data_IF_026275974222
#
_entry.id   IF_026275974222
#
_cell.length_a   1.000
_cell.length_b   1.000
_cell.length_c   1.000
_cell.angle_alpha   90.00
_cell.angle_beta   90.00
_cell.angle_gamma   90.00
#
_symmetry.space_group_name_H-M   'P 1'
#
loop_
_entity.id
_entity.type
_entity.pdbx_description
1 polymer ?
#
# COMPACT_ATOMS: atom_id res chain seq x y z
N UNK A 1 -1.40 46.21 62.58
CA UNK A 1 -1.55 46.41 60.87
C UNK A 1 -1.67 44.37 60.34
N UNK A 2 -3.31 44.53 59.88
CA UNK A 2 -3.29 43.69 58.69
C UNK A 2 -3.21 42.33 58.66
N UNK A 3 -3.59 41.23 58.61
CA UNK A 3 -4.53 40.68 57.79
C UNK A 3 -3.39 39.37 57.24
N UNK A 4 -3.71 38.06 57.62
CA UNK A 4 -4.85 37.25 57.19
C UNK A 4 -5.00 36.61 55.55
N UNK A 5 -5.04 34.95 55.96
CA UNK A 5 -5.36 34.31 54.52
C UNK A 5 -4.32 33.68 53.56
N UNK A 6 -4.61 32.16 53.26
CA UNK A 6 -5.01 31.48 52.40
C UNK A 6 -4.29 31.14 51.10
N UNK A 7 -4.24 29.84 50.64
CA UNK A 7 -4.56 28.50 50.43
C UNK A 7 -3.37 27.60 50.38
N UNK A 8 -2.73 26.23 50.57
CA UNK A 8 -3.80 25.25 49.99
C UNK A 8 -4.24 24.94 48.69
N UNK A 9 -3.62 23.45 47.90
CA UNK A 9 -4.19 22.56 47.58
C UNK A 9 -3.36 21.86 46.46
N UNK A 10 -2.89 20.43 46.12
CA UNK A 10 -3.00 19.78 45.11
C UNK A 10 -2.07 19.39 43.89
N UNK A 11 -0.97 19.17 44.08
CA UNK A 11 -0.87 17.15 43.68
C UNK A 11 -1.22 16.55 42.48
N UNK A 12 0.20 16.08 42.04
CA UNK A 12 -0.12 15.01 41.04
C UNK A 12 0.65 13.78 41.14
N UNK A 13 0.72 13.12 40.85
CA UNK A 13 0.84 11.77 41.53
C UNK A 13 2.18 11.09 40.29
N UNK A 14 3.06 10.91 40.29
CA UNK A 14 3.97 9.73 39.77
C UNK A 14 3.37 8.49 39.18
N UNK A 15 3.26 8.64 37.73
CA UNK A 15 3.17 7.13 36.70
C UNK A 15 4.64 7.20 36.13
N UNK A 16 5.16 6.23 36.75
CA UNK A 16 5.95 5.07 35.97
C UNK A 16 5.95 4.50 34.47
N UNK A 17 6.57 5.16 33.38
CA UNK A 17 5.82 4.99 32.05
C UNK A 17 7.57 4.46 31.44
N UNK A 18 7.80 3.35 31.15
CA UNK A 18 9.45 3.18 30.88
C UNK A 18 9.54 3.74 29.77
N UNK A 19 10.93 4.46 29.62
CA UNK A 19 11.63 5.06 28.45
C UNK A 19 12.10 4.18 27.81
N UNK A 20 11.08 3.34 26.93
CA UNK A 20 12.12 2.92 25.76
C UNK A 20 12.46 3.76 24.85
N UNK A 21 13.97 3.67 24.29
CA UNK A 21 14.77 5.04 23.93
C UNK A 21 13.95 4.76 22.42
N UNK A 22 13.00 5.74 22.21
CA UNK A 22 12.59 6.45 20.73
C UNK A 22 14.14 7.25 20.36
N UNK A 23 14.02 5.96 19.26
CA UNK A 23 15.64 6.66 18.18
C UNK A 23 14.52 8.22 17.54
N UNK A 24 15.12 9.05 17.35
CA UNK A 24 14.49 10.05 16.86
C UNK A 24 14.57 10.16 15.45
N UNK A 25 13.14 9.32 14.99
CA UNK A 25 12.51 9.75 13.41
C UNK A 25 11.61 11.16 13.58
N UNK A 26 12.18 11.77 12.60
CA UNK A 26 11.31 12.54 12.16
C UNK A 26 9.78 12.57 12.04
N UNK A 27 9.01 13.63 13.18
CA UNK A 27 7.54 13.64 12.82
C UNK A 27 7.21 14.13 11.56
N UNK A 28 6.98 13.78 10.61
CA UNK A 28 6.39 13.88 9.11
C UNK A 28 5.21 14.06 9.75
N UNK A 29 4.55 15.43 9.27
CA UNK A 29 3.22 15.89 9.23
C UNK A 29 2.65 15.95 7.44
N UNK A 30 1.51 15.00 7.23
CA UNK A 30 1.52 15.05 5.71
C UNK A 30 -0.18 15.13 5.81
N UNK A 31 -0.60 15.59 4.93
CA UNK A 31 -1.92 15.42 4.26
C UNK A 31 -2.03 15.29 3.06
N UNK A 32 -2.44 13.96 3.18
CA UNK A 32 -2.66 13.13 1.43
C UNK A 32 -3.19 13.65 0.78
N UNK A 33 -3.32 14.18 -0.64
CA UNK A 33 -4.41 14.45 -1.66
C UNK A 33 -5.43 13.59 -1.45
N UNK A 34 -6.19 14.52 -2.12
CA UNK A 34 -7.74 13.64 -2.01
C UNK A 34 -7.69 12.68 -3.55
N UNK A 35 -8.44 11.94 -4.16
CA UNK A 35 -8.03 10.44 -5.21
C UNK A 35 -8.43 11.20 -6.37
N UNK A 36 -8.74 12.73 -6.53
CA UNK A 36 -9.27 13.27 -7.85
C UNK A 36 -7.82 13.90 -8.38
N UNK A 37 -8.00 13.26 -9.79
CA UNK A 37 -6.15 14.36 -10.02
C UNK A 37 -6.26 15.59 -10.04
N UNK A 38 -5.40 16.55 -9.75
CA UNK A 38 -5.38 17.96 -9.39
C UNK A 38 -5.39 18.40 -8.08
N UNK A 39 -6.44 17.54 -7.25
CA UNK A 39 -6.30 17.43 -5.67
C UNK A 39 -4.51 17.51 -4.87
N UNK A 40 -4.49 18.62 -4.08
CA UNK A 40 -3.94 19.24 -3.59
C UNK A 40 -3.59 18.61 -2.34
N UNK A 41 -2.29 18.49 -1.41
CA UNK A 41 -2.13 18.06 0.05
C UNK A 41 -0.60 18.91 -0.06
N UNK A 42 -0.15 18.30 1.07
CA UNK A 42 1.11 18.93 1.51
C UNK A 42 1.85 17.64 2.67
N UNK A 43 3.03 17.90 2.85
CA UNK A 43 4.13 16.97 3.28
C UNK A 43 4.95 17.98 3.69
N UNK A 44 5.51 17.86 5.39
CA UNK A 44 6.56 18.88 5.98
C UNK A 44 7.72 17.68 6.71
N UNK A 45 8.95 18.34 6.29
CA UNK A 45 10.21 17.76 6.46
C UNK A 45 11.13 19.07 7.30
N UNK A 46 12.30 18.48 7.43
CA UNK A 46 13.74 19.08 7.33
C UNK A 46 13.95 19.52 6.03
N UNK A 47 14.30 20.30 5.72
CA UNK A 47 15.45 20.43 4.61
C UNK A 47 16.54 21.45 4.74
N UNK A 48 17.79 21.23 4.64
CA UNK A 48 18.85 22.36 5.17
C UNK A 48 18.61 22.95 6.43
N UNK A 49 18.27 21.95 7.23
CA UNK A 49 18.19 22.19 8.70
C UNK A 49 17.18 23.41 8.87
N UNK A 50 16.20 23.36 8.11
CA UNK A 50 15.07 24.17 8.41
C UNK A 50 13.82 23.53 7.93
N UNK A 51 12.81 23.52 8.98
CA UNK A 51 11.46 23.07 8.56
C UNK A 51 10.81 23.38 7.64
N UNK A 52 10.01 22.54 6.31
CA UNK A 52 9.59 23.68 5.05
C UNK A 52 8.41 22.56 4.92
N UNK A 53 7.72 23.20 4.61
CA UNK A 53 6.09 22.81 4.01
C UNK A 53 6.21 23.00 2.64
N UNK A 54 5.90 21.56 2.14
CA UNK A 54 5.76 20.95 0.53
C UNK A 54 4.41 20.80 -0.13
N UNK A 55 3.70 21.70 -0.91
CA UNK A 55 2.62 20.85 -1.69
C UNK A 55 2.73 19.66 -2.21
N UNK A 56 1.64 18.87 -2.33
CA UNK A 56 1.96 17.39 -2.94
C UNK A 56 0.47 17.72 -3.67
N UNK A 57 0.60 16.79 -4.86
CA UNK A 57 -0.62 16.53 -6.14
C UNK A 57 -0.95 15.41 -6.68
N UNK A 58 -2.15 14.74 -6.43
CA UNK A 58 -2.69 14.01 -7.23
C UNK A 58 -2.28 13.76 -8.68
N UNK A 59 -1.53 13.33 -9.12
CA UNK A 59 -1.30 13.35 -10.63
C UNK A 59 -2.09 12.09 -11.48
N UNK A 60 -2.22 12.42 -13.12
CA UNK A 60 -3.42 11.54 -13.29
C UNK A 60 -3.17 10.49 -13.63
N UNK A 61 -1.64 9.77 -13.20
CA UNK A 61 -1.38 8.61 -13.32
C UNK A 61 -2.07 7.56 -11.79
N UNK A 62 -2.71 8.66 -11.20
CA UNK A 62 -3.29 8.15 -9.70
C UNK A 62 -2.01 8.06 -8.53
N UNK A 63 -0.46 8.33 -8.68
CA UNK A 63 0.05 8.58 -7.78
C UNK A 63 0.32 10.06 -7.43
N UNK A 64 0.93 10.25 -6.19
CA UNK A 64 1.34 11.37 -5.15
C UNK A 64 2.23 11.76 -5.82
N UNK A 65 2.55 13.06 -6.01
CA UNK A 65 4.04 13.51 -6.22
C UNK A 65 4.27 15.12 -5.41
N UNK A 66 5.70 15.31 -5.47
CA UNK A 66 5.92 16.20 -4.82
C UNK A 66 5.37 17.79 -6.24
N UNK A 67 5.04 18.90 -5.87
CA UNK A 67 4.48 19.42 -7.01
C UNK A 67 5.53 20.76 -6.86
N UNK A 68 6.44 20.58 -5.90
CA UNK A 68 8.04 21.23 -5.55
C UNK A 68 9.02 20.32 -6.53
N UNK A 69 9.86 20.86 -6.84
CA UNK A 69 11.66 20.61 -6.64
C UNK A 69 11.68 20.36 -5.33
N UNK A 70 12.90 19.70 -4.68
CA UNK A 70 13.58 19.35 -3.68
C UNK A 70 14.42 20.63 -3.57
N UNK A 71 14.66 21.60 -2.42
CA UNK A 71 15.21 22.97 -2.65
C UNK A 71 14.54 24.03 -2.81
N UNK A 72 13.27 23.98 -3.65
CA UNK A 72 12.57 24.66 -4.03
C UNK A 72 12.00 25.74 -3.16
N UNK A 73 11.46 27.07 -2.58
CA UNK A 73 10.45 27.90 -1.88
C UNK A 73 9.14 27.49 -2.56
N UNK A 74 8.56 27.58 -3.52
CA UNK A 74 7.39 27.51 -3.70
C UNK A 74 7.26 26.71 -5.14
N UNK A 75 5.72 26.37 -5.07
CA UNK A 75 5.10 25.30 -6.54
C UNK A 75 5.38 26.46 -7.88
N UNK A 76 5.92 26.05 -8.50
CA UNK A 76 5.99 26.92 -9.89
C UNK A 76 4.57 28.14 -10.22
N UNK A 77 4.95 29.36 -10.38
CA UNK A 77 4.41 30.06 -10.67
C UNK A 77 4.52 30.64 -11.74
N UNK A 78 5.47 30.51 -12.81
CA UNK A 78 6.57 30.44 -14.07
C UNK A 78 6.68 29.91 -14.64
N UNK A 79 6.59 29.20 -15.94
CA UNK A 79 7.76 28.17 -16.30
C UNK A 79 8.66 28.42 -16.25
N UNK A 80 9.77 29.61 -16.48
CA UNK A 80 10.95 29.71 -17.15
C UNK A 80 11.73 30.77 -16.06
N UNK A 81 11.08 31.39 -15.62
CA UNK A 81 11.74 32.85 -14.88
C UNK A 81 11.34 32.60 -13.43
N UNK A 82 10.18 31.53 -12.80
CA UNK A 82 10.28 31.48 -11.44
C UNK A 82 11.61 30.77 -10.70
N UNK A 83 12.38 31.40 -10.41
CA UNK A 83 13.31 31.01 -9.79
C UNK A 83 13.45 30.42 -8.40
N UNK A 84 12.76 30.45 -7.53
CA UNK A 84 12.21 30.35 -6.32
C UNK A 84 11.42 28.69 -6.65
N UNK A 85 11.05 28.25 -7.75
CA UNK A 85 10.77 26.53 -7.59
C UNK A 85 11.68 25.98 -8.43
N UNK A 86 12.57 26.48 -8.78
CA UNK A 86 14.02 25.92 -9.61
C UNK A 86 14.38 24.33 -8.62
N UNK A 87 14.81 24.29 -7.14
CA UNK A 87 14.86 23.71 -6.47
C UNK A 87 16.16 23.33 -6.59
N UNK A 88 17.17 22.65 -5.55
CA UNK A 88 18.43 22.64 -5.79
C UNK A 88 18.98 20.98 -6.97
N UNK A 89 20.40 21.00 -6.98
CA UNK A 89 21.19 20.18 -8.43
C UNK A 89 21.87 19.18 -7.77
N UNK A 90 21.36 17.89 -7.49
CA UNK A 90 21.48 16.83 -7.00
C UNK A 90 22.79 15.89 -7.90
N UNK A 91 23.45 15.21 -7.43
CA UNK A 91 24.29 14.14 -8.55
C UNK A 91 23.68 12.98 -7.97
N UNK A 92 23.25 12.00 -8.96
CA UNK A 92 22.71 10.72 -8.94
C UNK A 92 23.57 10.00 -7.60
N UNK A 93 22.64 9.52 -6.84
CA UNK A 93 22.95 8.14 -5.46
C UNK A 93 23.21 9.14 -4.46
N UNK A 94 23.53 10.24 -4.06
CA UNK A 94 23.37 11.32 -3.55
C UNK A 94 22.32 12.20 -2.59
N UNK A 95 22.80 12.44 -1.04
CA UNK A 95 21.28 13.04 -0.23
C UNK A 95 21.93 14.64 -0.45
N UNK A 96 21.14 15.44 0.55
CA UNK A 96 21.26 16.75 0.60
C UNK A 96 22.96 16.95 1.44
N UNK A 97 23.74 16.44 1.19
CA UNK A 97 25.15 16.91 2.06
C UNK A 97 25.62 18.25 1.63
N UNK A 98 25.02 18.59 0.77
CA UNK A 98 26.18 20.07 0.64
C UNK A 98 26.31 20.37 -0.51
N UNK A 99 26.41 19.29 -1.87
CA UNK A 99 26.86 19.60 -2.90
C UNK A 99 25.47 20.46 -4.04
N UNK A 100 24.21 20.13 -3.74
CA UNK A 100 23.09 19.97 -4.38
C UNK A 100 22.63 21.68 -4.47
N UNK A 101 23.49 22.38 -3.78
CA UNK A 101 23.29 23.57 -3.43
C UNK A 101 23.75 24.73 -5.54
N UNK A 102 22.60 25.09 -5.71
CA UNK A 102 23.30 26.17 -6.71
C UNK A 102 24.20 27.50 -6.78
N UNK A 103 24.39 28.09 -5.65
CA UNK A 103 25.50 29.12 -5.37
C UNK A 103 25.80 28.15 -3.65
N UNK A 104 27.00 29.13 -3.42
CA UNK A 104 27.99 28.71 -2.63
C UNK A 104 28.39 27.49 -2.17
N UNK A 105 28.59 26.60 -2.59
CA UNK A 105 28.84 25.07 -2.70
C UNK A 105 30.02 24.96 -2.92
N UNK A 106 30.98 23.76 -2.58
CA UNK A 106 32.32 23.55 -2.70
C UNK A 106 32.01 22.73 -3.92
N UNK A 107 33.22 22.71 -4.94
CA UNK A 107 33.25 21.82 -6.08
C UNK A 107 34.78 21.37 -5.75
N UNK A 108 34.79 19.92 -5.76
CA UNK A 108 36.31 19.14 -6.38
C UNK A 108 36.38 18.67 -7.76
N UNK A 109 37.24 18.70 -8.69
CA UNK A 109 37.68 17.46 -9.60
C UNK A 109 38.10 16.43 -9.43
N UNK A 110 38.80 16.13 -7.72
CA UNK A 110 38.84 14.50 -7.67
C UNK A 110 37.90 14.42 -6.91
N UNK A 111 37.23 12.89 -7.62
CA UNK A 111 36.68 11.91 -7.43
C UNK A 111 36.66 11.42 -6.07
N UNK A 112 35.68 11.15 -4.99
CA UNK A 112 36.14 10.53 -3.80
C UNK A 112 36.74 9.23 -3.91
N UNK A 113 37.41 8.57 -3.20
CA UNK A 113 37.98 7.48 -3.22
C UNK A 113 37.71 6.25 -1.79
N UNK A 114 36.90 5.46 -2.33
CA UNK A 114 36.49 4.62 -3.64
C UNK A 114 35.42 5.95 -4.19
N UNK A 115 35.51 5.83 -5.72
CA UNK A 115 34.49 6.72 -6.49
C UNK A 115 33.31 6.49 -6.82
N UNK A 116 32.39 5.86 -5.94
CA UNK A 116 31.37 5.51 -5.39
C UNK A 116 30.66 5.96 -4.06
N UNK A 117 29.47 5.33 -3.13
CA UNK A 117 28.92 6.28 -2.43
C UNK A 117 29.57 5.63 -1.11
N UNK A 118 29.89 4.80 -1.17
CA UNK A 118 30.92 4.37 -0.29
C UNK A 118 32.21 5.22 0.35
N UNK A 119 32.61 6.07 -0.59
CA UNK A 119 33.78 7.04 -0.60
C UNK A 119 33.60 8.47 -0.22
N UNK A 120 31.75 9.02 -0.32
CA UNK A 120 31.78 9.88 0.14
C UNK A 120 32.03 10.40 1.54
N UNK A 121 31.99 11.65 1.77
CA UNK A 121 32.83 12.32 3.19
C UNK A 121 31.49 12.00 4.30
N UNK A 122 31.81 11.94 5.18
CA UNK A 122 30.13 12.18 6.46
C UNK A 122 30.55 13.23 6.74
N UNK A 123 31.74 14.13 6.46
CA UNK A 123 32.07 15.83 6.88
C UNK A 123 31.04 16.40 5.61
N UNK A 124 30.14 17.59 6.51
CA UNK A 124 29.26 18.27 5.41
C UNK A 124 29.61 19.84 5.55
N UNK A 125 29.50 20.68 4.43
CA UNK A 125 29.10 20.65 3.34
C UNK A 125 30.26 19.38 2.27
N UNK A 126 29.51 18.84 1.61
CA UNK A 126 30.09 17.62 0.74
C UNK A 126 30.57 18.24 -0.61
N UNK A 127 31.66 18.11 -1.30
CA UNK A 127 32.07 19.01 -2.75
C UNK A 127 30.90 18.43 -3.86
N UNK A 128 30.42 19.23 -4.59
CA UNK A 128 29.93 18.72 -6.30
C UNK A 128 31.11 18.10 -6.94
N UNK A 129 31.07 17.17 -7.12
CA UNK A 129 32.39 15.89 -7.85
C UNK A 129 32.20 16.12 -9.19
N UNK A 130 33.19 16.86 -10.05
CA UNK A 130 32.85 16.96 -11.03
C UNK A 130 34.15 16.45 -11.79
N UNK A 131 34.52 16.69 -13.37
CA UNK A 131 35.60 16.21 -14.08
C UNK A 131 35.66 16.05 -15.70
N UNK A 132 36.59 16.67 -16.12
CA UNK A 132 36.19 16.24 -17.86
C UNK A 132 36.49 15.22 -18.11
N UNK A 133 37.79 14.43 -17.40
CA UNK A 133 37.85 13.11 -17.37
C UNK A 133 36.95 12.01 -17.10
N UNK A 134 36.58 11.54 -18.49
CA UNK A 134 35.02 10.66 -18.17
C UNK A 134 35.32 9.72 -16.69
N UNK A 135 36.12 9.01 -16.55
CA UNK A 135 36.65 7.53 -16.08
C UNK A 135 36.90 8.68 -13.78
N UNK A 136 36.94 9.89 -14.32
CA UNK A 136 37.34 10.47 -12.66
C UNK A 136 36.08 11.17 -12.73
N UNK A 137 35.36 11.01 -13.04
CA UNK A 137 33.72 11.82 -12.88
C UNK A 137 33.14 11.14 -11.76
N UNK A 138 32.42 11.85 -11.17
CA UNK A 138 31.50 10.66 -9.86
C UNK A 138 30.65 9.98 -10.15
N UNK A 139 31.09 8.89 -9.58
CA UNK A 139 30.51 7.14 -10.05
C UNK A 139 30.60 6.75 -11.59
N UNK A 140 31.79 7.16 -11.94
CA UNK A 140 31.62 6.82 -13.14
C UNK A 140 32.03 5.39 -13.73
N UNK A 141 32.16 4.66 -12.87
CA UNK A 141 31.91 3.22 -13.24
C UNK A 141 30.89 2.00 -12.31
N UNK A 142 29.73 3.19 -12.69
CA UNK A 142 28.82 2.97 -12.04
C UNK A 142 28.00 1.54 -13.61
N UNK A 143 27.12 0.87 -12.83
CA UNK A 143 26.66 0.10 -14.00
C UNK A 143 25.30 -0.33 -13.74
N UNK A 144 24.32 -0.59 -14.48
CA UNK A 144 22.62 -0.94 -14.57
C UNK A 144 21.81 -1.95 -13.37
N UNK A 145 22.78 -2.44 -12.75
CA UNK A 145 22.67 -2.79 -11.30
C UNK A 145 22.65 -2.42 -10.32
N UNK A 146 23.25 -1.13 -10.32
CA UNK A 146 23.50 0.00 -9.02
C UNK A 146 21.63 0.62 -8.98
N UNK A 147 21.95 1.21 -7.51
CA UNK A 147 20.86 1.49 -7.19
C UNK A 147 20.69 2.64 -6.32
N UNK A 148 19.88 3.69 -5.88
CA UNK A 148 19.34 4.84 -5.70
C UNK A 148 18.61 4.48 -4.56
N UNK A 149 18.82 3.77 -3.75
CA UNK A 149 17.42 3.29 -3.15
C UNK A 149 17.62 3.25 -1.44
N UNK A 150 19.07 3.39 -1.19
CA UNK A 150 19.70 3.71 0.51
C UNK A 150 19.09 4.77 1.27
N UNK A 151 18.12 4.48 2.25
CA UNK A 151 17.46 5.15 2.86
C UNK A 151 18.02 6.47 3.76
N UNK A 152 18.89 5.90 4.11
CA UNK A 152 19.95 7.27 4.99
C UNK A 152 21.62 6.56 4.33
N UNK A 153 22.46 7.99 4.65
CA UNK A 153 24.19 8.10 4.30
C UNK A 153 24.70 6.36 4.57
N UNK A 154 23.98 5.99 6.14
CA UNK A 154 24.52 5.01 6.81
C UNK A 154 24.81 3.68 6.34
N UNK A 155 23.41 3.38 5.24
CA UNK A 155 23.07 2.28 4.68
C UNK A 155 24.02 2.06 2.91
N UNK A 156 24.67 3.36 2.46
CA UNK A 156 24.91 3.49 0.97
C UNK A 156 26.37 2.21 1.13
N UNK A 157 26.18 1.82 -0.25
CA UNK A 157 27.06 0.71 -0.24
C UNK A 157 27.68 1.14 -1.92
N UNK A 158 28.84 0.16 -2.10
CA UNK A 158 29.33 0.58 -3.70
C UNK A 158 28.32 0.57 -4.86
N UNK A 159 27.07 -0.15 -4.59
CA UNK A 159 26.28 -0.27 -5.76
C UNK A 159 24.94 0.23 -4.88
N UNK A 160 25.06 0.76 -3.92
CA UNK A 160 23.31 1.38 -3.70
C UNK A 160 23.44 3.08 -2.79
N UNK A 161 23.71 4.13 -4.16
CA UNK A 161 23.61 5.54 -3.33
C UNK A 161 22.29 5.69 -2.29
N UNK A 162 22.08 6.77 -1.93
CA UNK A 162 21.15 7.46 -0.70
C UNK A 162 20.16 8.22 -1.78
N UNK A 163 19.00 7.99 -1.30
CA UNK A 163 17.89 8.29 -2.13
C UNK A 163 17.58 9.59 -1.17
N UNK A 164 17.37 10.83 -1.76
CA UNK A 164 17.15 11.75 -0.86
C UNK A 164 15.80 11.75 -0.85
N UNK A 165 14.95 11.68 -1.83
CA UNK A 165 13.89 11.48 -1.11
C UNK A 165 13.68 10.73 0.11
N UNK A 166 13.89 9.42 0.27
CA UNK A 166 13.83 8.59 1.31
C UNK A 166 14.33 9.29 2.42
N UNK A 167 15.83 10.20 2.53
CA UNK A 167 16.34 10.28 3.63
C UNK A 167 15.63 11.47 4.19
N UNK A 168 15.06 12.11 2.98
CA UNK A 168 14.46 13.83 3.66
C UNK A 168 12.67 13.47 3.74
N UNK A 169 12.39 13.22 3.44
CA UNK A 169 10.66 12.69 3.25
C UNK A 169 10.54 10.99 3.90
N UNK A 170 9.79 10.82 5.13
CA UNK A 170 9.93 9.54 5.80
C UNK A 170 8.32 9.00 5.22
N UNK A 171 8.11 7.68 5.02
CA UNK A 171 7.13 7.49 4.68
C UNK A 171 7.84 6.69 3.25
N UNK A 172 6.37 6.39 1.87
CA UNK A 172 6.24 5.52 1.03
C UNK A 172 6.98 7.13 0.02
N UNK A 173 7.76 8.18 1.02
CA UNK A 173 8.42 8.67 -0.41
C UNK A 173 10.02 8.20 -1.13
N UNK A 174 10.22 8.71 -2.10
CA UNK A 174 11.07 7.88 -2.82
C UNK A 174 11.63 8.42 -4.06
N UNK A 175 12.70 8.49 -4.79
CA UNK A 175 13.03 8.90 -6.69
C UNK A 175 11.94 7.93 -7.65
N UNK A 176 11.20 8.69 -8.09
CA UNK A 176 10.41 8.19 -8.85
C UNK A 176 11.56 6.99 -9.83
N UNK A 177 11.02 6.21 -10.73
CA UNK A 177 11.68 5.08 -11.51
C UNK A 177 11.08 5.64 -12.94
N UNK A 178 12.62 5.51 -13.92
CA UNK A 178 12.40 6.08 -15.39
C UNK A 178 10.64 5.56 -15.82
N UNK A 179 10.06 4.37 -15.91
CA UNK A 179 9.19 3.83 -16.17
C UNK A 179 8.00 4.63 -15.80
N UNK A 180 7.93 5.18 -13.90
CA UNK A 180 7.18 5.92 -14.12
C UNK A 180 6.85 7.33 -14.27
N UNK A 181 8.31 8.30 -14.65
CA UNK A 181 8.06 9.02 -15.37
C UNK A 181 7.48 8.67 -16.62
N UNK A 182 7.72 7.83 -17.40
CA UNK A 182 7.08 7.61 -18.87
C UNK A 182 5.54 7.80 -18.42
N UNK A 183 5.20 7.01 -17.69
CA UNK A 183 3.86 6.74 -16.67
C UNK A 183 3.30 7.94 -16.34
N UNK A 184 3.77 8.55 -16.17
CA UNK A 184 3.43 10.34 -15.83
C UNK A 184 3.11 11.29 -16.61
N UNK A 185 4.16 11.12 -17.76
CA UNK A 185 4.36 12.09 -19.15
C UNK A 185 3.03 11.64 -19.65
N UNK A 186 2.69 10.42 -19.88
CA UNK A 186 1.77 10.34 -20.89
C UNK A 186 0.26 10.27 -20.24
N UNK A 187 0.22 9.95 -19.19
CA UNK A 187 -1.03 10.43 -17.69
C UNK A 187 -1.31 12.43 -17.72
N UNK A 188 -0.17 12.83 -17.98
CA UNK A 188 -0.42 14.13 -17.76
C UNK A 188 -0.19 14.83 -19.13
N UNK A 189 0.00 14.19 -20.05
CA UNK A 189 0.11 14.79 -21.74
C UNK A 189 1.10 15.51 -21.54
N UNK A 190 2.16 15.32 -20.73
CA UNK A 190 3.83 16.25 -21.23
C UNK A 190 4.34 16.03 -22.00
N UNK A 191 4.50 16.63 -23.32
CA UNK A 191 5.09 16.47 -24.57
C UNK A 191 6.60 17.63 -24.71
N UNK A 192 6.84 18.12 -23.71
CA UNK A 192 7.76 19.31 -23.77
C UNK A 192 7.42 19.99 -22.47
N UNK A 193 8.63 20.96 -22.04
CA UNK A 193 8.83 22.09 -20.89
C UNK A 193 7.21 22.80 -20.91
N UNK A 194 6.63 23.53 -21.66
CA UNK A 194 5.31 24.24 -21.77
C UNK A 194 4.45 23.12 -20.77
N UNK A 195 4.32 22.42 -21.54
CA UNK A 195 3.26 21.29 -21.18
C UNK A 195 3.45 20.34 -19.91
N UNK A 196 4.81 20.41 -19.48
CA UNK A 196 4.83 20.01 -17.96
C UNK A 196 4.83 20.77 -17.33
N UNK A 197 4.59 22.31 -17.63
CA UNK A 197 4.18 23.52 -16.47
C UNK A 197 3.17 23.43 -16.33
N UNK A 198 1.78 23.17 -17.44
CA UNK A 198 0.64 23.18 -17.35
C UNK A 198 -0.10 22.04 -16.94
N UNK A 199 0.84 21.16 -16.46
CA UNK A 199 0.39 19.53 -15.76
C UNK A 199 0.02 19.98 -14.68
N UNK A 200 -0.39 18.89 -13.54
CA UNK A 200 -1.20 18.97 -12.54
C UNK A 200 0.45 19.14 -11.59
N UNK A 201 1.34 18.63 -11.91
CA UNK A 201 2.56 18.69 -11.19
C UNK A 201 3.20 19.93 -11.36
N UNK A 202 3.14 21.32 -12.33
CA UNK A 202 3.75 22.67 -12.15
C UNK A 202 4.94 22.45 -12.55
N UNK A 203 5.60 21.59 -13.62
CA UNK A 203 7.33 21.59 -13.32
C UNK A 203 7.84 22.76 -14.41
N UNK A 204 8.91 23.55 -13.83
CA UNK A 204 9.23 25.05 -14.37
C UNK A 204 10.32 24.24 -15.33
N UNK A 205 10.77 24.97 -15.87
CA UNK A 205 12.25 25.06 -16.81
C UNK A 205 12.79 25.32 -15.46
N UNK A 206 14.34 24.97 -15.56
CA UNK A 206 15.02 25.12 -14.76
C UNK A 206 16.77 24.81 -15.53
N UNK A 207 17.83 25.05 -14.61
CA UNK A 207 18.98 24.32 -15.26
C UNK A 207 19.61 23.65 -14.43
N UNK A 208 20.44 23.19 -15.01
CA UNK A 208 21.29 21.85 -14.18
C UNK A 208 23.10 22.36 -13.76
N UNK A 209 23.85 21.85 -13.23
CA UNK A 209 25.23 21.57 -12.79
C UNK A 209 26.02 20.75 -13.92
N UNK A 210 26.66 21.08 -14.42
CA UNK A 210 27.93 20.04 -15.99
C UNK A 210 28.36 19.11 -14.92
N UNK A 211 28.48 18.26 -15.11
CA UNK A 211 29.83 16.78 -14.29
C UNK A 211 30.51 16.68 -14.83
N UNK A 212 31.19 17.34 -16.26
CA UNK A 212 32.44 17.42 -16.61
C UNK A 212 33.24 18.79 -15.98
N UNK A 213 32.51 20.11 -16.02
CA UNK A 213 32.90 21.22 -15.63
C UNK A 213 32.63 22.15 -14.27
N UNK A 214 31.56 20.98 -13.72
CA UNK A 214 31.20 21.88 -12.31
C UNK A 214 30.73 23.22 -12.45
N UNK A 215 30.37 23.55 -13.53
CA UNK A 215 30.15 24.82 -13.95
C UNK A 215 28.37 24.94 -14.06
N UNK A 216 27.70 26.01 -13.41
CA UNK A 216 26.06 25.80 -13.67
C UNK A 216 25.70 26.71 -14.97
N UNK A 217 24.88 25.91 -15.80
CA UNK A 217 24.31 26.31 -17.14
C UNK A 217 23.39 27.31 -17.00
N UNK A 218 23.33 28.08 -17.41
CA UNK A 218 22.63 29.29 -17.43
C UNK A 218 21.01 28.81 -18.46
N UNK A 219 20.89 27.96 -18.98
CA UNK A 219 19.95 28.06 -20.46
C UNK A 219 18.85 27.34 -18.92
N UNK A 220 17.94 28.55 -19.30
CA UNK A 220 16.35 28.09 -18.62
C UNK A 220 15.25 27.58 -19.48
N UNK A 221 15.54 27.26 -20.53
CA UNK A 221 14.61 26.57 -21.14
C UNK A 221 14.58 25.03 -21.04
N UNK A 222 15.51 24.12 -20.18
CA UNK A 222 15.34 22.76 -19.83
C UNK A 222 14.83 22.63 -18.53
N UNK A 223 14.18 21.20 -18.56
CA UNK A 223 14.42 20.77 -16.90
C UNK A 223 14.54 19.19 -16.93
N UNK A 224 15.69 18.69 -16.16
CA UNK A 224 16.48 17.55 -16.11
C UNK A 224 15.79 16.65 -14.42
N UNK A 225 15.36 16.12 -14.67
CA UNK A 225 14.80 14.93 -12.82
C UNK A 225 15.03 13.89 -12.82
N UNK A 226 15.82 13.52 -11.88
CA UNK A 226 16.33 12.17 -11.85
C UNK A 226 15.58 11.36 -11.59
N UNK A 227 15.70 10.14 -12.11
CA UNK A 227 14.90 8.95 -11.83
C UNK A 227 15.82 8.18 -10.84
N UNK A 228 15.39 6.57 -10.01
CA UNK A 228 16.39 5.76 -9.08
C UNK A 228 16.46 4.55 -10.16
N UNK A 229 16.29 4.89 -11.72
CA UNK A 229 16.96 3.80 -12.70
C UNK A 229 18.06 3.95 -12.81
N UNK A 230 18.75 3.02 -12.24
CA UNK A 230 20.38 3.22 -12.93
C UNK A 230 20.56 2.95 -14.64
N UNK A 231 21.52 3.37 -15.55
CA UNK A 231 21.85 3.33 -16.63
C UNK A 231 23.10 2.78 -16.85
N UNK A 232 23.71 2.52 -17.76
CA UNK A 232 25.08 2.02 -18.56
C UNK A 232 26.46 2.91 -18.45
N UNK A 233 27.50 2.40 -18.45
CA UNK A 233 28.42 3.60 -18.37
C UNK A 233 28.50 5.04 -17.41
N UNK A 234 28.30 4.32 -16.08
CA UNK A 234 28.13 5.51 -15.10
C UNK A 234 26.71 6.37 -15.67
N UNK A 235 26.02 6.21 -16.08
CA UNK A 235 24.52 6.56 -16.21
C UNK A 235 23.37 6.69 -15.27
N UNK A 236 23.01 7.17 -15.58
CA UNK A 236 21.27 7.23 -14.93
C UNK A 236 19.95 8.03 -15.87
N UNK A 237 19.05 7.25 -15.43
CA UNK A 237 18.01 7.78 -16.31
C UNK A 237 17.27 8.96 -15.64
N UNK A 238 16.67 10.52 -16.76
CA UNK A 238 16.29 11.49 -16.17
C UNK A 238 14.83 11.20 -16.87
N UNK A 239 13.95 12.11 -16.72
CA UNK A 239 13.00 12.76 -17.03
C UNK A 239 13.80 14.40 -17.94
N UNK A 240 13.48 14.56 -19.20
CA UNK A 240 14.41 15.27 -19.74
C UNK A 240 13.19 16.26 -20.52
N UNK A 241 13.04 17.46 -20.40
CA UNK A 241 12.44 18.61 -20.84
C UNK A 241 13.04 19.27 -21.24
N UNK A 242 12.58 19.74 -23.07
CA UNK A 242 13.50 20.84 -23.34
C UNK A 242 12.19 21.29 -24.26
N UNK A 243 12.19 22.53 -25.35
CA UNK A 243 11.41 23.02 -26.04
C UNK A 243 10.72 22.13 -26.84
N UNK A 244 9.96 21.71 -27.25
CA UNK A 244 9.45 20.55 -28.16
C UNK A 244 9.92 19.28 -28.27
N UNK A 245 10.31 18.73 -26.58
CA UNK A 245 10.71 17.53 -26.78
C UNK A 245 10.44 16.88 -24.79
N UNK A 246 9.85 15.50 -24.88
CA UNK A 246 10.32 15.08 -23.57
C UNK A 246 10.51 13.77 -24.03
N UNK A 247 11.70 13.43 -23.03
CA UNK A 247 12.26 11.91 -23.21
C UNK A 247 13.15 11.97 -21.96
N UNK A 248 13.25 10.55 -21.88
CA UNK A 248 13.84 9.38 -20.72
C UNK A 248 15.64 9.11 -21.04
N UNK A 249 16.18 9.89 -21.55
CA UNK A 249 17.27 9.93 -21.43
C UNK A 249 18.72 8.53 -20.39
N UNK A 250 19.19 8.17 -20.79
CA UNK A 250 20.43 7.84 -19.73
C UNK A 250 21.91 9.05 -19.61
N UNK A 251 21.57 9.42 -18.55
CA UNK A 251 22.90 10.44 -18.58
C UNK A 251 24.23 10.35 -17.54
N UNK A 252 25.14 10.88 -17.91
CA UNK A 252 26.13 10.90 -16.99
C UNK A 252 25.69 11.29 -15.29
N UNK A 253 25.29 10.34 -14.10
CA UNK A 253 25.38 10.42 -12.87
C UNK A 253 25.94 11.70 -12.21
N UNK A 254 27.26 12.47 -12.75
CA UNK A 254 28.06 13.35 -12.14
C UNK A 254 27.26 14.67 -12.49
N UNK A 255 26.55 14.75 -13.66
CA UNK A 255 25.76 15.79 -13.46
C UNK A 255 24.84 16.22 -11.95
N UNK A 256 24.66 18.04 -12.03
CA UNK A 256 23.72 18.12 -11.09
C UNK A 256 22.06 18.17 -12.11
N UNK A 257 21.33 17.65 -11.25
CA UNK A 257 19.62 17.76 -11.98
C UNK A 257 18.77 17.70 -10.65
N UNK A 258 17.70 18.37 -10.84
CA UNK A 258 16.38 18.45 -9.88
C UNK A 258 16.34 17.01 -9.37
N UNK A 259 15.36 16.94 -8.58
CA UNK A 259 14.98 16.19 -7.81
C UNK A 259 12.81 16.09 -7.31
N UNK A 260 12.51 15.18 -7.78
CA UNK A 260 10.58 15.50 -7.60
C UNK A 260 10.51 14.26 -7.56
N UNK A 261 10.36 13.92 -5.85
CA UNK A 261 9.74 12.65 -5.64
C UNK A 261 8.53 12.36 -5.56
N UNK A 262 7.84 11.12 -5.79
CA UNK A 262 6.80 10.45 -6.00
C UNK A 262 6.42 9.67 -4.44
N UNK A 263 5.26 9.72 -3.81
CA UNK A 263 4.70 9.38 -3.14
C UNK A 263 4.42 7.83 -3.91
N UNK A 264 4.87 6.88 -4.03
CA UNK A 264 4.24 5.58 -4.14
C UNK A 264 3.54 5.58 -3.01
N UNK A 265 1.77 5.53 -3.47
CA UNK A 265 1.09 4.71 -2.84
C UNK A 265 1.73 3.72 -2.41
N UNK A 266 1.82 3.01 -1.30
CA UNK A 266 2.05 1.70 -0.92
C UNK A 266 0.85 0.82 -1.57
N UNK A 267 1.47 0.27 -2.79
CA UNK A 267 0.70 -0.92 -2.87
C UNK A 267 1.13 -1.69 -1.64
N UNK A 268 0.37 -1.39 -0.69
CA UNK A 268 -0.61 -2.22 0.08
C UNK A 268 -1.82 -2.70 -0.72
N UNK A 269 -1.37 -3.08 -1.97
CA UNK A 269 -2.31 -3.56 -3.13
C UNK A 269 -3.64 -3.60 -2.53
N UNK A 270 -4.25 -3.50 -1.16
CA UNK A 270 -5.37 -3.03 -0.92
C UNK A 270 -5.29 -2.07 0.53
N UNK A 271 -6.33 -0.79 0.57
CA UNK A 271 -6.22 0.54 1.59
C UNK A 271 -7.47 -0.72 2.74
N UNK A 272 -6.59 -1.54 3.18
CA UNK A 272 -7.35 -2.09 4.41
C UNK A 272 -8.33 -1.21 5.40
N UNK A 273 -9.58 -1.30 5.43
CA UNK A 273 -10.94 -0.41 6.34
C UNK A 273 -10.72 -1.47 7.51
N UNK A 274 -11.33 -2.57 7.38
CA UNK A 274 -11.54 -3.31 8.80
C UNK A 274 -11.57 -4.53 8.36
N UNK A 275 -11.91 -5.69 9.61
CA UNK A 275 -12.46 -7.18 9.75
C UNK A 275 -13.26 -7.49 10.21
N UNK A 276 -14.73 -7.85 10.26
CA UNK A 276 -15.19 -7.97 11.16
C UNK A 276 -15.79 -9.28 11.63
N UNK A 277 -16.44 -9.83 12.54
CA UNK A 277 -17.03 -11.39 12.62
C UNK A 277 -18.61 -11.50 13.74
N UNK A 278 -19.01 -11.78 13.12
CA UNK A 278 -20.21 -12.30 13.72
C UNK A 278 -20.92 -13.40 13.69
N UNK A 279 -21.60 -14.35 14.99
CA UNK A 279 -22.13 -15.62 15.32
C UNK A 279 -23.18 -15.39 14.54
N UNK A 280 -23.95 -16.48 13.90
CA UNK A 280 -25.28 -16.58 13.38
C UNK A 280 -25.86 -17.95 13.64
N UNK A 281 -27.22 -18.67 13.42
CA UNK A 281 -27.70 -19.65 13.22
C UNK A 281 -26.79 -20.21 12.17
N UNK A 282 -26.03 -20.15 11.14
CA UNK A 282 -25.73 -20.70 9.93
C UNK A 282 -24.14 -20.63 10.23
N UNK A 283 -23.56 -20.47 11.25
CA UNK A 283 -21.77 -20.79 11.80
C UNK A 283 -21.77 -19.11 11.84
N UNK A 284 -20.65 -18.58 11.66
CA UNK A 284 -19.92 -16.93 11.42
C UNK A 284 -19.87 -16.02 10.64
N UNK A 285 -20.83 -15.00 10.34
CA UNK A 285 -20.15 -14.56 9.29
C UNK A 285 -19.00 -13.57 9.25
N UNK A 286 -18.26 -13.35 8.43
CA UNK A 286 -17.17 -12.53 8.35
C UNK A 286 -17.08 -11.78 7.63
N UNK A 287 -17.00 -10.52 7.61
CA UNK A 287 -17.01 -9.55 6.67
C UNK A 287 -15.73 -8.66 6.86
N UNK A 288 -14.86 -7.97 6.00
CA UNK A 288 -14.12 -7.07 5.60
C UNK A 288 -14.62 -5.87 4.92
N UNK A 289 -13.99 -4.56 4.71
CA UNK A 289 -14.06 -3.77 3.33
C UNK A 289 -12.62 -3.13 3.51
N UNK A 290 -12.29 -2.94 2.15
CA UNK A 290 -10.98 -2.23 1.75
C UNK A 290 -11.44 -0.90 0.81
N UNK A 291 -11.01 0.16 1.39
CA UNK A 291 -11.33 1.53 0.56
C UNK A 291 -10.61 1.59 -0.95
N UNK A 292 -9.53 0.75 -1.06
CA UNK A 292 -8.97 0.89 -2.59
C UNK A 292 -8.48 -0.66 -2.58
N UNK A 293 -8.54 -0.85 -3.88
CA UNK A 293 -7.77 -2.45 -4.25
C UNK A 293 -6.77 -2.31 -5.44
N UNK A 294 -5.94 -2.67 -5.69
CA UNK A 294 -5.04 -2.39 -6.84
C UNK A 294 -3.91 -3.97 -6.79
N UNK A 295 -3.67 -4.50 -7.69
CA UNK A 295 -2.64 -5.76 -7.92
C UNK A 295 -3.02 -6.92 -6.67
N UNK A 296 -4.29 -6.70 -6.08
CA UNK A 296 -4.62 -7.91 -5.83
C UNK A 296 -5.05 -9.51 -6.59
N UNK A 297 -4.63 -10.20 -5.79
CA UNK A 297 -5.13 -11.60 -6.78
C UNK A 297 -6.37 -11.81 -5.56
N UNK A 298 -6.18 -12.22 -4.44
CA UNK A 298 -7.02 -12.57 -3.52
C UNK A 298 -7.13 -12.47 -2.02
N UNK A 299 -7.42 -12.53 -1.39
CA UNK A 299 -7.41 -12.82 0.30
C UNK A 299 -7.89 -14.25 1.11
N UNK A 300 -7.05 -14.33 1.61
CA UNK A 300 -7.04 -15.38 2.19
C UNK A 300 -7.54 -15.73 3.63
N UNK A 301 -8.98 -16.18 4.14
CA UNK A 301 -9.48 -16.26 5.50
C UNK A 301 -8.99 -17.54 5.99
N UNK A 302 -8.29 -17.37 7.04
CA UNK A 302 -8.24 -18.78 7.97
C UNK A 302 -8.42 -18.37 9.35
N UNK A 303 -8.97 -19.84 10.24
CA UNK A 303 -9.46 -19.76 11.33
C UNK A 303 -8.46 -20.59 12.52
N UNK A 304 -8.70 -20.50 13.35
CA UNK A 304 -7.77 -21.42 14.87
C UNK A 304 -8.79 -21.45 15.23
N UNK A 305 -8.99 -22.77 16.41
CA UNK A 305 -9.72 -22.38 17.53
C UNK A 305 -8.71 -22.29 18.75
N UNK A 306 -7.54 -22.12 19.10
CA UNK A 306 -6.67 -21.80 19.91
C UNK A 306 -5.48 -20.70 19.73
N UNK A 307 -5.66 -20.04 18.78
CA UNK A 307 -5.38 -18.95 17.91
C UNK A 307 -3.93 -19.03 18.23
N UNK A 308 -3.15 -20.10 17.76
CA UNK A 308 -2.06 -20.47 17.54
C UNK A 308 -1.81 -20.79 16.09
N UNK A 309 -2.83 -21.76 15.85
CA UNK A 309 -2.57 -22.79 14.95
C UNK A 309 -3.76 -22.09 13.60
N UNK A 310 -3.34 -21.41 12.65
CA UNK A 310 -4.42 -21.12 11.69
C UNK A 310 -4.32 -21.86 10.27
N UNK A 311 -5.38 -22.43 10.04
CA UNK A 311 -5.36 -23.86 8.96
C UNK A 311 -6.65 -22.67 8.11
N UNK A 312 -6.84 -22.33 6.69
CA UNK A 312 -7.22 -21.83 5.37
C UNK A 312 -8.28 -22.33 5.57
N UNK A 313 -9.59 -21.66 5.66
CA UNK A 313 -10.94 -21.94 5.49
C UNK A 313 -11.06 -21.34 3.61
N UNK A 314 -10.86 -20.37 3.06
CA UNK A 314 -10.97 -20.09 1.57
C UNK A 314 -10.03 -18.97 1.16
N UNK A 315 -9.90 -19.03 -0.34
CA UNK A 315 -9.33 -18.06 -0.77
C UNK A 315 -10.75 -17.55 -1.60
N UNK A 316 -10.26 -15.52 -1.91
CA UNK A 316 -11.50 -15.18 -2.65
C UNK A 316 -10.82 -14.27 -3.21
N UNK A 317 -11.39 -14.40 -4.64
CA UNK A 317 -10.33 -13.15 -5.57
C UNK A 317 -10.66 -12.16 -5.06
N UNK A 318 -9.77 -11.20 -5.32
CA UNK A 318 -9.81 -9.52 -5.64
C UNK A 318 -11.32 -9.28 -6.48
N UNK A 319 -11.37 -8.03 -6.54
CA UNK A 319 -12.52 -7.78 -7.41
C UNK A 319 -11.78 -6.75 -8.53
N UNK A 320 -10.49 -7.31 -8.76
CA UNK A 320 -9.64 -6.34 -9.39
C UNK A 320 -9.11 -4.85 -8.94
N UNK A 321 -8.59 -4.28 -9.95
CA UNK A 321 -8.37 -2.19 -9.70
C UNK A 321 -9.31 -1.70 -9.38
N UNK A 322 -9.70 -1.34 -7.89
CA UNK A 322 -10.57 -0.40 -7.73
C UNK A 322 -10.12 0.35 -6.94
N UNK A 323 -10.50 1.87 -6.88
CA UNK A 323 -10.18 2.77 -6.04
C UNK A 323 -11.24 3.17 -5.16
N UNK A 324 -12.68 3.25 -5.04
CA UNK A 324 -13.72 2.33 -4.49
C UNK A 324 -13.86 1.56 -3.37
N UNK A 325 -14.49 1.70 -2.46
CA UNK A 325 -14.61 0.73 -1.60
C UNK A 325 -15.41 -0.09 -1.69
N UNK A 326 -14.39 -1.86 -1.51
CA UNK A 326 -14.94 -2.88 -2.18
C UNK A 326 -15.03 -3.79 -0.52
N UNK A 327 -15.93 -4.33 -0.47
CA UNK A 327 -16.73 -4.91 0.90
C UNK A 327 -17.18 -6.78 0.37
N UNK A 328 -16.32 -7.12 1.01
CA UNK A 328 -16.45 -9.05 1.17
C UNK A 328 -17.12 -9.80 2.05
N UNK A 329 -17.56 -10.90 2.04
CA UNK A 329 -17.75 -11.45 2.93
C UNK A 329 -17.97 -13.06 2.75
N UNK A 330 -17.54 -13.65 3.81
CA UNK A 330 -17.67 -15.13 4.07
C UNK A 330 -18.48 -15.74 5.57
N UNK A 331 -18.89 -17.06 4.82
CA UNK A 331 -19.95 -17.45 6.21
C UNK A 331 -19.19 -18.85 6.72
N UNK A 332 -18.37 -18.88 7.35
CA UNK A 332 -17.89 -20.53 8.46
C UNK A 332 -18.77 -21.48 8.82
N UNK A 333 -19.36 -22.10 8.19
CA UNK A 333 -20.50 -23.05 8.83
C UNK A 333 -20.46 -24.03 9.72
N UNK A 334 -18.93 -24.57 10.13
CA UNK A 334 -18.47 -25.05 11.33
C UNK A 334 -17.14 -24.57 12.34
N UNK A 335 -18.07 -23.12 13.04
CA UNK A 335 -16.73 -23.02 13.84
C UNK A 335 -16.77 -23.81 14.95
N UNK A 336 -16.06 -24.06 15.75
CA UNK A 336 -15.87 -24.65 17.25
C UNK A 336 -16.87 -24.07 17.98
N UNK A 337 -17.33 -24.19 19.12
CA UNK A 337 -18.28 -23.72 20.40
C UNK A 337 -17.37 -22.87 21.42
N UNK A 338 -17.72 -21.73 21.18
CA UNK A 338 -16.46 -20.84 22.41
C UNK A 338 -16.16 -19.87 21.07
N UNK A 339 -14.55 -19.65 21.79
CA UNK A 339 -13.81 -18.59 21.45
C UNK A 339 -13.82 -19.20 19.74
N UNK A 340 -13.74 -18.57 19.01
CA UNK A 340 -13.18 -18.88 17.06
C UNK A 340 -12.04 -17.24 17.35
N UNK A 341 -10.98 -17.57 16.61
CA UNK A 341 -10.15 -16.81 16.32
C UNK A 341 -9.97 -16.74 14.44
N UNK A 342 -9.84 -15.56 13.97
CA UNK A 342 -9.88 -15.39 12.44
C UNK A 342 -8.59 -13.94 11.99
N UNK A 343 -8.14 -14.96 10.99
CA UNK A 343 -7.29 -14.21 10.07
C UNK A 343 -7.36 -13.79 9.20
N UNK A 344 -7.31 -12.93 8.32
CA UNK A 344 -7.21 -12.03 7.17
C UNK A 344 -6.03 -11.79 7.03
N UNK A 345 -5.87 -11.82 5.52
CA UNK A 345 -4.37 -11.92 4.76
C UNK A 345 -4.85 -11.38 3.28
N UNK A 346 -3.75 -11.19 2.53
CA UNK A 346 -4.27 -10.91 1.28
C UNK A 346 -2.65 -11.42 0.51
N UNK A 347 -2.98 -12.06 -0.70
CA UNK A 347 -1.57 -12.42 -1.64
C UNK A 347 -2.21 -11.46 -3.15
N UNK A 348 -0.66 -10.93 -3.67
CA UNK A 348 -0.81 -10.05 -4.49
C UNK A 348 -0.61 -10.74 -5.96
N UNK A 349 -0.71 -10.15 -7.26
CA UNK A 349 -0.78 -11.02 -8.20
C UNK A 349 0.73 -11.41 -8.59
N UNK A 350 2.11 -10.58 -7.82
CA UNK A 350 3.28 -11.18 -7.55
C UNK A 350 3.73 -11.88 -7.11
N UNK A 351 2.16 -12.69 -6.16
CA UNK A 351 3.07 -13.68 -5.46
C UNK A 351 3.18 -13.16 -3.73
N UNK A 352 3.27 -11.68 -3.56
CA UNK A 352 3.99 -11.22 -2.10
C UNK A 352 2.20 -11.36 -1.20
N UNK A 353 2.72 -12.36 0.24
CA UNK A 353 1.21 -12.48 0.78
C UNK A 353 1.77 -11.13 2.16
N UNK A 354 0.60 -10.76 2.85
CA UNK A 354 0.86 -10.05 4.47
C UNK A 354 -0.72 -10.00 5.36
N UNK A 355 -0.70 -9.91 6.29
CA UNK A 355 -1.63 -10.23 7.16
C UNK A 355 -2.07 -8.73 7.09
N UNK A 356 -3.47 -9.40 7.20
CA UNK A 356 -4.15 -7.55 7.34
C UNK A 356 -4.63 -7.56 8.55
N UNK A 357 -5.24 -8.51 9.29
CA UNK A 357 -5.86 -8.61 10.59
C UNK A 357 -6.27 -9.64 11.40
N UNK A 358 -6.26 -9.50 12.54
CA UNK A 358 -6.89 -11.09 13.17
C UNK A 358 -7.70 -10.51 14.39
N UNK A 359 -8.88 -11.23 13.99
CA UNK A 359 -10.21 -10.74 15.13
C UNK A 359 -10.47 -12.25 15.58
N UNK A 360 -11.35 -11.89 16.96
CA UNK A 360 -11.91 -12.98 18.07
C UNK A 360 -13.38 -13.08 17.99
N UNK A 361 -13.99 -13.99 17.56
CA UNK A 361 -15.79 -14.18 17.50
C UNK A 361 -15.33 -15.24 18.25
N UNK A 362 -16.30 -14.94 19.38
CA UNK A 362 -17.67 -16.13 20.43
C UNK A 362 -18.13 -17.27 19.63
N UNK A 363 -18.26 -17.87 18.98
CA UNK A 363 -18.99 -18.57 18.64
C UNK A 363 -20.38 -19.23 19.20
N UNK A 364 -21.53 -18.63 18.73
CA UNK A 364 -22.49 -19.50 19.27
C UNK A 364 -22.56 -21.03 19.08
N UNK A 365 -22.83 -21.59 19.99
CA UNK A 365 -22.68 -23.19 20.27
C UNK A 365 -24.64 -23.09 18.68
N UNK A 366 -23.62 -23.94 17.69
CA UNK A 366 -24.95 -23.74 16.68
C UNK A 366 -26.13 -24.82 17.21
N UNK A 367 -27.19 -24.30 17.37
CA UNK A 367 -28.37 -25.02 17.63
C UNK A 367 -28.52 -26.28 16.85
N UNK A 368 -28.13 -26.96 17.92
CA UNK A 368 -28.06 -28.97 17.73
C UNK A 368 -28.37 -29.08 16.39
N UNK A 369 -28.19 -29.54 15.44
CA UNK A 369 -28.57 -30.62 14.22
C UNK A 369 -29.50 -30.74 13.78
N UNK A 370 -30.38 -29.64 13.05
CA UNK A 370 -31.26 -29.17 12.82
C UNK A 370 -32.08 -29.76 11.23
N UNK A 371 -33.20 -30.22 10.91
CA UNK A 371 -33.52 -30.88 10.02
C UNK A 371 -35.00 -29.71 9.73
N UNK A 372 -34.95 -28.49 8.55
CA UNK A 372 -35.50 -28.33 8.21
C UNK A 372 -36.55 -28.64 6.79
N UNK A 373 -38.07 -28.62 6.75
CA UNK A 373 -38.72 -28.99 5.85
C UNK A 373 -39.35 -28.20 5.39
N UNK A 374 -39.97 -28.07 3.98
CA UNK A 374 -40.72 -27.13 3.23
C UNK A 374 -41.62 -27.97 2.33
N UNK A 375 -42.65 -28.23 2.32
CA UNK A 375 -43.50 -28.93 1.28
C UNK A 375 -43.85 -27.75 -0.02
N UNK A 376 -43.93 -28.79 -1.05
CA UNK A 376 -44.79 -28.36 -2.24
C UNK A 376 -45.88 -29.44 -2.77
N UNK A 377 -46.98 -29.26 -3.22
CA UNK A 377 -48.24 -30.68 -3.57
C UNK A 377 -47.45 -31.69 -4.30
N UNK A 378 -46.09 -31.98 -5.10
CA UNK A 378 -45.35 -32.66 -5.51
C UNK A 378 -44.06 -33.12 -5.16
N UNK A 379 -43.72 -32.50 -3.89
CA UNK A 379 -41.67 -32.19 -3.31
C UNK A 379 -42.12 -31.23 -2.18
N UNK A 380 -41.12 -32.56 -1.54
CA UNK A 380 -40.39 -32.21 0.17
C UNK A 380 -39.23 -31.65 -0.38
N UNK A 381 -38.96 -30.43 0.18
CA UNK A 381 -37.53 -29.58 0.12
C UNK A 381 -36.99 -30.18 1.95
N UNK A 382 -35.55 -30.44 1.99
CA UNK A 382 -35.04 -30.81 3.01
C UNK A 382 -33.74 -30.00 3.41
N UNK A 383 -33.60 -29.06 4.46
CA UNK A 383 -32.25 -28.41 4.49
C UNK A 383 -31.74 -29.36 6.09
N UNK A 384 -30.52 -29.64 6.22
CA UNK A 384 -30.00 -29.97 6.71
C UNK A 384 -28.59 -28.97 7.57
N UNK A 385 -29.49 -28.77 8.68
CA UNK A 385 -28.42 -27.42 9.23
C UNK A 385 -27.33 -28.12 10.58
N UNK A 386 -26.10 -28.41 10.51
CA UNK A 386 -25.02 -28.41 11.15
C UNK A 386 -24.85 -30.17 11.31
N UNK A 387 -25.29 -31.03 10.44
CA UNK A 387 -24.28 -32.37 10.67
C UNK A 387 -23.51 -32.47 9.75
N UNK A 388 -22.04 -33.08 10.34
CA UNK A 388 -20.82 -33.41 9.83
C UNK A 388 -20.93 -34.49 9.11
N UNK A 389 -21.72 -35.57 9.25
CA UNK A 389 -22.28 -36.69 8.03
C UNK A 389 -23.18 -36.41 7.24
N UNK A 390 -22.83 -37.10 5.95
CA UNK A 390 -23.67 -36.59 5.17
C UNK A 390 -24.86 -37.25 5.03
N UNK A 391 -25.72 -37.07 4.63
CA UNK A 391 -27.24 -37.88 4.21
C UNK A 391 -26.91 -39.02 3.37
N UNK A 392 -27.47 -40.67 3.78
CA UNK A 392 -27.15 -42.09 2.75
C UNK A 392 -28.90 -42.14 2.71
N UNK A 393 -29.99 -41.56 3.43
CA UNK A 393 -31.11 -42.15 2.45
C UNK A 393 -32.04 -40.99 3.62
N UNK A 394 -33.51 -41.15 2.88
CA UNK A 394 -34.47 -40.44 3.84
C UNK A 394 -35.61 -41.19 3.65
N UNK A 395 -36.47 -41.77 4.65
CA UNK A 395 -37.68 -42.05 4.75
C UNK A 395 -38.73 -41.27 5.32
N UNK A 396 -40.17 -41.08 4.63
CA UNK A 396 -41.45 -40.26 5.13
C UNK A 396 -42.61 -40.89 5.01
N UNK A 397 -43.40 -40.94 6.23
CA UNK A 397 -44.18 -41.58 6.73
C UNK A 397 -45.25 -41.19 7.34
N UNK A 398 -46.60 -41.59 7.18
CA UNK A 398 -47.59 -40.91 7.64
C UNK A 398 -47.75 -41.31 9.36
N UNK A 399 -48.15 -40.19 10.30
CA UNK A 399 -48.14 -40.20 11.42
C UNK A 399 -48.80 -41.86 11.64
N UNK A 400 -49.98 -42.19 10.95
CA UNK A 400 -50.18 -43.83 11.19
C UNK A 400 -49.20 -44.59 11.10
N UNK A 401 -47.92 -44.01 10.52
CA UNK A 401 -46.68 -45.70 10.23
C UNK A 401 -46.97 -45.99 8.75
N UNK A 402 -47.74 -45.67 7.86
CA UNK A 402 -47.27 -45.91 6.21
C UNK A 402 -46.26 -45.04 5.88
N UNK A 403 -45.64 -46.34 4.97
CA UNK A 403 -44.28 -45.46 4.31
C UNK A 403 -45.12 -44.53 3.18
N UNK A 404 -44.39 -43.28 2.82
CA UNK A 404 -44.83 -42.69 1.60
C UNK A 404 -43.87 -42.88 0.96
N UNK A 405 -42.64 -42.69 1.05
CA UNK A 405 -41.50 -42.47 0.36
C UNK A 405 -40.41 -43.29 0.93
N UNK A 406 -39.28 -43.86 0.33
CA UNK A 406 -38.02 -44.12 1.05
C UNK A 406 -36.90 -43.75 -0.33
N UNK A 407 -35.89 -43.07 -0.05
CA UNK A 407 -35.14 -42.65 -1.18
C UNK A 407 -33.68 -42.36 -0.94
N UNK A 408 -32.79 -41.27 -1.85
CA UNK A 408 -32.12 -40.74 -2.04
C UNK A 408 -32.66 -38.84 -1.81
N UNK A 409 -31.44 -38.41 -0.78
CA UNK A 409 -31.61 -36.69 -1.43
C UNK A 409 -30.78 -36.48 -1.84
N UNK A 410 -31.72 -35.52 -2.84
CA UNK A 410 -30.89 -35.11 -4.27
C UNK A 410 -30.61 -33.55 -4.47
N UNK A 411 -29.64 -33.38 -4.61
CA UNK A 411 -29.47 -31.59 -3.89
C UNK A 411 -30.23 -31.18 -2.12
N UNK A 412 -30.33 -31.55 -1.58
CA UNK A 412 -31.73 -31.15 -0.66
C UNK A 412 -33.06 -31.12 -1.13
N UNK A 413 -33.29 -31.62 -2.26
CA UNK A 413 -34.54 -32.35 -2.15
C UNK A 413 -35.11 -33.14 -2.73
N UNK A 414 -36.49 -33.48 -1.87
CA UNK A 414 -36.54 -34.90 -2.22
C UNK A 414 -38.19 -34.83 -3.32
N UNK A 415 -38.23 -35.74 -4.38
CA UNK A 415 -39.26 -35.47 -5.17
C UNK A 415 -40.12 -36.90 -5.46
N UNK A 416 -41.21 -36.56 -4.98
CA UNK A 416 -42.31 -37.80 -4.41
C UNK A 416 -43.06 -38.28 -5.48
N UNK A 417 -43.30 -39.62 -5.73
CA UNK A 417 -43.98 -40.03 -6.37
C UNK A 417 -45.20 -40.13 -6.54
N UNK A 418 -46.13 -39.42 -5.74
CA UNK A 418 -47.19 -39.09 -5.56
C UNK A 418 -47.28 -37.60 -5.16
N UNK A 419 -49.05 -36.92 -5.07
CA UNK A 419 -48.88 -35.81 -4.14
C UNK A 419 -49.07 -36.28 -2.67
N UNK A 420 -48.59 -35.27 -1.60
CA UNK A 420 -49.07 -35.62 -0.18
C UNK A 420 -50.30 -34.99 0.11
N UNK A 421 -51.07 -35.86 0.65
CA UNK A 421 -52.29 -35.10 1.43
C UNK A 421 -52.11 -34.79 2.29
N UNK A 422 -53.48 -33.80 2.79
CA UNK A 422 -53.20 -32.73 3.89
C UNK A 422 -52.74 -33.45 4.91
N UNK A 423 -51.77 -33.48 6.39
CA UNK A 423 -52.02 -34.28 7.26
C UNK A 423 -50.68 -33.79 8.01
N UNK A 424 -50.34 -34.75 9.04
CA UNK A 424 -49.20 -35.08 9.45
C UNK A 424 -48.14 -35.93 9.22
N UNK A 425 -46.47 -35.83 8.93
CA UNK A 425 -45.92 -36.92 8.53
C UNK A 425 -44.55 -36.58 9.33
N UNK A 426 -44.04 -37.97 9.04
CA UNK A 426 -42.81 -37.83 10.24
C UNK A 426 -41.66 -38.27 8.94
N UNK A 427 -40.41 -37.28 8.55
CA UNK A 427 -39.02 -37.63 7.99
C UNK A 427 -38.00 -38.14 8.69
N UNK A 428 -37.44 -39.05 8.27
CA UNK A 428 -36.44 -40.15 9.38
C UNK A 428 -34.84 -40.01 7.86
N UNK A 429 -34.09 -39.54 8.47
CA UNK A 429 -32.65 -38.83 7.78
C UNK A 429 -31.71 -40.02 8.20
N UNK A 430 -31.40 -40.80 7.63
CA UNK A 430 -30.34 -41.94 7.85
C UNK A 430 -28.59 -41.53 7.01
N UNK A 431 -28.06 -41.29 7.92
CA UNK A 431 -26.83 -40.31 8.26
C UNK A 431 -25.71 -41.93 7.88
N UNK A 432 -24.67 -41.15 6.91
CA UNK A 432 -23.17 -42.64 6.19
C UNK A 432 -22.43 -43.37 7.57
N UNK A 433 -22.70 -42.40 8.71
CA UNK A 433 -21.93 -43.27 10.44
C UNK A 433 -23.15 -43.39 10.56
N UNK A 434 -24.62 -44.28 10.24
CA UNK A 434 -25.42 -44.77 10.52
C UNK A 434 -26.18 -44.26 12.06
N UNK A 435 -25.95 -42.37 12.06
CA UNK A 435 -27.02 -42.01 13.11
C UNK A 435 -27.94 -41.56 12.15
N UNK A 436 -29.28 -41.61 13.02
CA UNK A 436 -31.11 -41.26 12.58
C UNK A 436 -31.58 -40.35 13.31
N UNK A 437 -32.01 -39.37 12.40
CA UNK A 437 -32.67 -37.94 12.86
C UNK A 437 -33.78 -38.26 12.30
N UNK A 438 -34.83 -37.51 12.85
CA UNK A 438 -36.21 -37.80 12.99
C UNK A 438 -37.20 -35.99 12.91
N UNK A 439 -37.34 -35.35 12.14
CA UNK A 439 -38.22 -34.50 11.93
C UNK A 439 -39.92 -34.28 11.71
N UNK A 440 -41.06 -34.26 12.04
CA UNK A 440 -42.14 -34.00 12.23
C UNK A 440 -42.60 -32.74 11.13
N UNK A 441 -43.30 -33.21 10.23
CA UNK A 441 -44.02 -31.74 9.77
C UNK A 441 -45.77 -31.99 8.77
N UNK A 442 -46.01 -30.75 8.76
CA UNK A 442 -47.19 -30.81 8.48
C UNK A 442 -47.23 -30.63 6.55
N UNK A 443 -48.26 -31.18 6.04
CA UNK A 443 -48.63 -30.99 4.50
C UNK A 443 -49.91 -29.91 4.31
#
# INVERSE_FOLDING_TARGET
MRKNRLKQISAITLVFIGMAKISSGQLIEETVPGTTAGNTGTVKFTYGGSEVTYTTVRAKDGNVWLQQNLGSSNVATAQATDQGSWGDLFQWGRWDDGHQYRSGLTTSDTPPSPNDPTGLSTTVPAPFYYNSTVANRWWAGGTSSDQAAAASPNDVSATDGCDPCKKLLAGQWRLPTSAEWETLKDAEGITNNATAFSSNLKIPSTTFRDGGTGNLNTNTNTTRLWSSTAGVNGGAYVLSLVSGSATIPNISRANGYGVRCIRAESTTPVGFINFKGKSSVWGVNLEWAVASEYNNAYYTVKHSPDGAVFKKLTDISGKGNSSVQQTYTYVHRNPVSGINYYKLSQTDLDGTQRELSTIVVEGTALEKEKIIISTTDQSVNVLLVGFESKPKRIVISSISGQNVYAGSIDNGRVTLPVALREGGYVARVVFKDNTVKTVKFLK
#
